data_IF_307406208585
#
_entry.id   IF_307406208585
#
_cell.length_a   1.000
_cell.length_b   1.000
_cell.length_c   1.000
_cell.angle_alpha   90.00
_cell.angle_beta   90.00
_cell.angle_gamma   90.00
#
_symmetry.space_group_name_H-M   'P 1'
#
loop_
_entity.id
_entity.type
_entity.pdbx_description
1 polymer ?
#
# COMPACT_ATOMS: atom_id res chain seq x y z
N UNK A 1 -13.98 11.88 8.63
CA UNK A 1 -13.78 12.88 7.63
C UNK A 1 -14.72 14.05 7.30
N UNK A 2 -14.84 13.70 6.20
CA UNK A 2 -15.44 14.91 5.73
C UNK A 2 -16.49 15.91 6.49
N UNK A 3 -17.20 15.38 7.38
CA UNK A 3 -18.47 15.88 7.84
C UNK A 3 -18.05 16.98 8.86
N UNK A 4 -16.92 17.26 8.95
CA UNK A 4 -16.37 17.98 10.29
C UNK A 4 -15.34 19.31 9.73
N UNK A 5 -16.10 19.51 8.55
CA UNK A 5 -15.13 20.45 7.43
C UNK A 5 -15.66 21.67 7.60
N UNK A 6 -15.37 23.32 7.83
CA UNK A 6 -16.06 24.12 7.81
C UNK A 6 -15.23 25.43 6.58
N UNK A 7 -16.49 26.11 6.15
CA UNK A 7 -15.98 27.33 5.14
C UNK A 7 -14.60 28.18 5.63
N UNK A 8 -14.38 28.44 6.73
CA UNK A 8 -13.76 29.05 7.31
C UNK A 8 -12.32 28.92 7.32
N UNK A 9 -11.78 27.65 6.54
CA UNK A 9 -10.82 26.90 6.46
C UNK A 9 -10.12 26.31 5.06
N UNK A 10 -9.20 25.91 5.30
CA UNK A 10 -8.48 25.65 3.51
C UNK A 10 -7.82 24.14 3.61
N UNK A 11 -8.65 23.08 3.05
CA UNK A 11 -8.80 21.93 2.82
C UNK A 11 -7.61 21.35 1.45
N UNK A 12 -6.47 20.75 2.15
CA UNK A 12 -5.82 19.30 0.82
C UNK A 12 -6.02 18.24 1.30
N UNK A 13 -6.92 17.93 0.81
CA UNK A 13 -7.61 16.34 0.82
C UNK A 13 -6.83 15.23 0.27
N UNK A 14 -6.14 14.17 0.44
CA UNK A 14 -5.00 13.44 -0.04
C UNK A 14 -5.78 12.02 -0.05
N UNK A 15 -6.19 11.09 -0.99
CA UNK A 15 -7.05 9.65 -0.90
C UNK A 15 -6.42 8.89 -1.59
N UNK A 16 -6.43 7.75 -1.63
CA UNK A 16 -5.86 6.71 -1.90
C UNK A 16 -5.71 6.04 -3.80
N UNK A 17 -7.31 6.77 -3.75
CA UNK A 17 -8.04 6.71 -5.40
C UNK A 17 -8.39 7.57 -5.96
N UNK A 18 -8.84 7.87 -7.27
CA UNK A 18 -9.61 8.49 -7.93
C UNK A 18 -11.12 9.06 -7.47
N UNK A 19 -11.72 7.46 -7.30
CA UNK A 19 -13.21 6.72 -6.99
C UNK A 19 -13.36 8.18 -5.15
N UNK A 20 -12.35 8.16 -4.49
CA UNK A 20 -12.84 8.79 -3.35
C UNK A 20 -12.44 10.27 -3.41
N UNK A 21 -11.85 10.89 -4.70
CA UNK A 21 -11.91 12.16 -4.77
C UNK A 21 -13.45 12.49 -5.40
N UNK A 22 -13.62 12.12 -6.33
CA UNK A 22 -15.08 12.07 -6.56
C UNK A 22 -16.33 11.97 -5.45
N UNK A 23 -16.20 10.80 -4.76
CA UNK A 23 -16.67 10.64 -3.78
C UNK A 23 -16.67 11.92 -2.46
N UNK A 24 -15.64 12.53 -2.19
CA UNK A 24 -15.43 14.14 -1.46
C UNK A 24 -16.13 15.49 -2.21
N UNK A 25 -15.81 15.19 -3.29
CA UNK A 25 -16.57 16.31 -4.09
C UNK A 25 -17.79 16.18 -4.16
N UNK A 26 -18.72 15.01 -4.02
CA UNK A 26 -19.68 14.94 -3.99
C UNK A 26 -20.62 14.89 -3.01
N UNK A 27 -19.99 14.78 -1.70
CA UNK A 27 -20.72 14.39 -0.44
C UNK A 27 -20.04 15.18 0.64
N UNK A 28 -18.90 16.54 0.50
CA UNK A 28 -18.40 17.18 1.47
C UNK A 28 -19.59 18.44 1.32
N UNK A 29 -19.70 19.19 2.50
CA UNK A 29 -20.20 20.45 2.78
C UNK A 29 -19.75 21.78 2.02
N UNK A 30 -18.35 21.43 2.08
CA UNK A 30 -17.18 22.66 1.53
C UNK A 30 -17.01 22.49 0.19
N UNK A 31 -16.98 22.98 -0.80
CA UNK A 31 -16.83 22.96 -2.19
C UNK A 31 -14.90 22.30 -2.17
N UNK A 32 -15.01 21.54 -2.84
CA UNK A 32 -13.89 20.92 -3.40
C UNK A 32 -13.90 20.83 -4.79
N UNK A 33 -12.35 20.99 -5.38
CA UNK A 33 -11.75 20.80 -7.00
C UNK A 33 -10.80 19.66 -7.12
N UNK A 34 -11.04 19.11 -7.97
CA UNK A 34 -9.57 18.05 -8.31
C UNK A 34 -9.02 18.65 -9.40
N UNK A 35 -7.27 18.55 -9.29
CA UNK A 35 -6.36 18.83 -10.56
C UNK A 35 -6.27 17.77 -11.53
N UNK A 36 -6.84 18.61 -13.01
CA UNK A 36 -7.41 18.14 -14.23
C UNK A 36 -6.71 18.47 -15.56
N UNK A 37 -6.56 18.08 -16.40
CA UNK A 37 -5.86 18.93 -17.91
C UNK A 37 -6.80 19.53 -18.54
N UNK A 38 -6.28 20.76 -18.30
CA UNK A 38 -7.55 21.94 -19.17
C UNK A 38 -7.09 21.85 -20.67
N UNK A 39 -7.68 21.37 -21.56
CA UNK A 39 -7.60 21.49 -22.85
C UNK A 39 -7.29 22.81 -23.64
N UNK A 40 -8.33 23.68 -23.11
CA UNK A 40 -8.34 24.84 -23.51
C UNK A 40 -7.84 26.25 -22.66
N UNK A 41 -7.18 26.15 -21.99
CA UNK A 41 -6.14 27.17 -20.80
C UNK A 41 -4.82 26.63 -21.53
N UNK A 42 -4.03 27.42 -21.98
CA UNK A 42 -2.15 27.64 -22.29
C UNK A 42 -1.44 27.78 -21.44
N UNK A 43 -1.95 27.78 -20.31
CA UNK A 43 -1.13 27.93 -18.81
C UNK A 43 -0.92 26.77 -18.35
N UNK A 44 -2.20 26.08 -18.09
CA UNK A 44 -2.53 24.77 -18.10
C UNK A 44 -1.90 22.97 -18.99
N UNK A 45 -0.55 22.95 -18.82
CA UNK A 45 -0.35 22.16 -19.96
C UNK A 45 -0.08 20.71 -19.33
N UNK A 46 0.01 20.56 -17.51
CA UNK A 46 -0.29 19.43 -16.98
C UNK A 46 -1.38 19.76 -15.56
N UNK A 47 -1.88 18.36 -15.13
CA UNK A 47 -2.70 18.27 -13.80
C UNK A 47 -1.95 18.75 -12.95
N UNK A 48 -0.24 18.96 -12.82
CA UNK A 48 0.26 20.08 -11.61
C UNK A 48 0.58 21.06 -11.81
N UNK A 49 0.30 21.55 -13.26
CA UNK A 49 0.01 23.30 -13.33
C UNK A 49 -1.72 23.93 -12.57
N UNK A 50 -2.38 22.97 -13.05
CA UNK A 50 -4.04 23.04 -12.51
C UNK A 50 -4.01 22.93 -11.15
N UNK A 51 -3.08 21.43 -10.55
CA UNK A 51 -2.82 22.21 -8.85
C UNK A 51 -2.54 23.12 -8.28
N UNK A 52 -1.26 23.71 -9.06
CA UNK A 52 -0.71 24.78 -8.52
C UNK A 52 -1.72 26.19 -8.51
N UNK A 53 -2.49 26.56 -9.37
CA UNK A 53 -3.13 27.43 -9.89
C UNK A 53 -4.44 27.07 -9.34
N UNK A 54 -5.00 25.75 -8.83
CA UNK A 54 -6.21 25.92 -7.66
C UNK A 54 -5.40 25.95 -6.67
N UNK A 55 -4.31 26.04 -5.79
CA UNK A 55 -3.64 26.40 -4.53
C UNK A 55 -3.36 27.91 -4.58
N UNK A 56 -2.95 28.73 -5.34
CA UNK A 56 -3.29 29.92 -5.94
C UNK A 56 -3.84 30.84 -5.33
N UNK A 57 -5.04 30.35 -6.17
CA UNK A 57 -6.56 31.10 -5.94
C UNK A 57 -7.54 30.38 -4.88
N UNK A 58 -6.10 29.41 -3.88
CA UNK A 58 -7.22 29.31 -2.22
C UNK A 58 -7.85 28.45 -2.33
N UNK A 59 -8.39 27.83 -3.06
CA UNK A 59 -9.47 27.00 -3.18
C UNK A 59 -9.46 25.69 -2.28
N UNK A 60 -10.19 24.83 -2.05
CA UNK A 60 -9.98 23.62 -1.99
C UNK A 60 -9.62 22.36 -2.50
N UNK A 61 -8.78 21.44 -2.17
CA UNK A 61 -8.28 20.55 -3.29
C UNK A 61 -8.31 19.38 -2.63
N UNK A 62 -8.83 18.37 -3.91
CA UNK A 62 -8.70 17.16 -3.56
C UNK A 62 -7.84 16.53 -4.63
N UNK A 63 -7.00 15.71 -4.22
CA UNK A 63 -5.76 14.92 -5.22
C UNK A 63 -5.91 13.15 -4.00
N UNK A 64 -4.88 12.59 -5.31
CA UNK A 64 -4.51 11.44 -4.60
C UNK A 64 -3.03 11.16 -4.41
N UNK A 65 -3.04 10.13 -3.23
CA UNK A 65 -1.61 9.89 -2.46
C UNK A 65 -0.20 10.09 -3.74
N UNK A 66 -0.42 9.71 -5.35
CA UNK A 66 0.37 9.24 -5.97
C UNK A 66 0.85 10.83 -6.58
N UNK A 67 0.27 11.93 -6.32
CA UNK A 67 0.71 13.24 -6.56
C UNK A 67 0.89 14.11 -6.08
N UNK A 68 -0.07 13.71 -4.29
CA UNK A 68 0.71 14.14 -3.19
C UNK A 68 2.12 14.11 -3.14
N UNK A 69 3.02 13.01 -3.60
CA UNK A 69 4.61 12.50 -3.29
C UNK A 69 5.07 13.53 -4.14
N UNK A 70 4.38 13.89 -5.23
CA UNK A 70 5.41 14.55 -6.31
C UNK A 70 5.21 15.86 -5.98
N UNK A 71 5.12 17.13 -4.93
CA UNK A 71 4.56 18.00 -4.59
C UNK A 71 5.76 18.62 -4.02
N UNK A 72 6.98 17.62 -4.23
CA UNK A 72 8.00 18.12 -3.26
C UNK A 72 8.37 19.86 -4.06
N UNK A 73 8.03 20.62 -4.99
CA UNK A 73 8.86 21.51 -5.74
C UNK A 73 7.70 22.51 -5.21
N UNK A 74 6.28 22.12 -5.44
CA UNK A 74 5.44 23.11 -4.69
C UNK A 74 5.12 23.32 -3.18
N UNK A 75 5.54 22.72 -2.32
CA UNK A 75 5.94 22.76 -0.79
C UNK A 75 6.94 24.01 -0.65
N UNK A 76 7.84 23.75 -1.75
CA UNK A 76 9.05 24.79 -1.65
C UNK A 76 8.33 26.17 -2.67
N UNK A 77 7.79 26.50 -2.99
CA UNK A 77 6.83 27.71 -3.32
C UNK A 77 6.11 28.27 -2.02
N UNK A 78 5.63 27.67 -1.16
CA UNK A 78 5.18 28.45 -0.37
C UNK A 78 3.54 28.20 0.04
N UNK A 79 2.93 27.56 -1.16
CA UNK A 79 1.32 27.29 -1.35
C UNK A 79 0.26 26.27 -0.62
N UNK A 80 1.09 25.58 -0.33
CA UNK A 80 0.44 24.93 1.07
C UNK A 80 0.33 25.76 2.26
N UNK A 81 0.52 26.88 2.29
CA UNK A 81 0.83 27.77 3.66
C UNK A 81 -0.68 27.90 4.06
N UNK A 82 -1.38 27.66 5.44
CA UNK A 82 -2.19 28.29 5.55
C UNK A 82 -3.66 26.71 5.53
N UNK A 83 -3.26 25.75 5.16
CA UNK A 83 -3.89 24.13 4.29
C UNK A 83 -4.47 23.32 5.64
N UNK A 84 -5.54 22.98 5.95
CA UNK A 84 -5.15 22.06 6.96
C UNK A 84 -4.98 20.65 5.40
N UNK A 85 -4.21 20.05 5.61
CA UNK A 85 -3.72 18.72 5.18
C UNK A 85 -4.40 17.78 5.69
N UNK A 86 -5.25 16.40 4.95
CA UNK A 86 -6.13 15.72 5.31
C UNK A 86 -5.59 14.24 4.67
N UNK A 87 -4.99 13.31 5.38
CA UNK A 87 -4.82 12.17 4.37
C UNK A 87 -5.53 10.90 4.55
N UNK A 88 -6.18 10.47 3.62
CA UNK A 88 -7.20 9.31 3.72
C UNK A 88 -5.99 8.13 3.69
N UNK A 89 -6.49 7.21 4.57
CA UNK A 89 -5.30 6.21 4.79
C UNK A 89 -3.77 6.76 4.50
N UNK A 90 -2.82 5.64 5.34
CA UNK A 90 -1.44 6.18 5.28
C UNK A 90 -1.23 5.44 3.95
N UNK A 91 -0.64 6.84 3.80
CA UNK A 91 0.63 6.59 2.33
C UNK A 91 1.45 5.49 2.15
N UNK A 92 2.14 5.87 1.35
CA UNK A 92 3.38 5.00 1.08
C UNK A 92 4.49 5.96 1.20
N UNK A 93 5.41 5.74 2.33
CA UNK A 93 6.28 6.63 2.80
C UNK A 93 7.38 6.19 2.12
N UNK A 94 7.58 5.08 1.20
CA UNK A 94 8.78 4.61 1.02
C UNK A 94 8.66 3.86 -0.26
N UNK A 95 9.12 4.00 -1.47
CA UNK A 95 9.58 3.82 -2.81
C UNK A 95 10.47 2.76 -2.67
N UNK A 96 10.45 1.85 -3.08
CA UNK A 96 11.90 0.87 -3.58
C UNK A 96 11.84 0.96 -5.33
N UNK A 97 10.95 1.23 -5.63
CA UNK A 97 11.23 1.33 -7.53
C UNK A 97 12.80 1.70 -8.07
N UNK A 98 13.48 2.99 -7.45
CA UNK A 98 14.60 3.07 -7.49
C UNK A 98 15.91 2.13 -7.40
N UNK A 99 15.48 0.71 -7.37
CA UNK A 99 16.70 0.07 -7.12
C UNK A 99 17.15 -0.29 -8.25
N UNK A 100 18.75 0.21 -8.49
CA UNK A 100 19.56 0.21 -8.64
C UNK A 100 20.55 -1.42 -8.81
N UNK A 101 20.88 -1.54 -9.14
CA UNK A 101 21.85 -3.17 -9.47
C UNK A 101 23.19 -2.48 -8.63
N UNK A 102 23.56 -3.49 -7.57
CA UNK A 102 24.85 -3.14 -6.88
C UNK A 102 25.77 -2.73 -7.65
N UNK A 103 26.34 -3.13 -8.63
CA UNK A 103 27.47 -3.45 -9.39
C UNK A 103 27.42 -2.07 -10.56
N UNK A 104 26.39 -1.83 -10.70
CA UNK A 104 26.32 -0.29 -11.65
C UNK A 104 25.69 0.37 -10.67
N UNK A 105 25.75 0.66 -9.34
CA UNK A 105 25.26 1.41 -8.51
C UNK A 105 27.25 2.06 -8.12
N UNK A 106 27.59 1.27 -7.59
CA UNK A 106 28.78 1.42 -7.24
C UNK A 106 29.82 2.03 -8.51
N UNK A 107 30.02 1.42 -9.42
CA UNK A 107 30.40 1.60 -10.63
C UNK A 107 30.21 2.56 -11.10
N UNK A 108 29.23 3.20 -11.63
CA UNK A 108 29.20 4.23 -12.48
C UNK A 108 28.79 5.06 -11.36
N UNK A 109 27.59 5.36 -10.93
CA UNK A 109 26.73 6.35 -10.20
C UNK A 109 28.48 7.27 -9.11
N UNK A 110 28.55 6.26 -8.03
CA UNK A 110 29.84 6.10 -7.39
C UNK A 110 31.13 6.94 -7.27
N UNK A 111 31.33 5.84 -8.37
CA UNK A 111 33.34 5.59 -8.50
C UNK A 111 33.21 7.04 -9.56
N UNK A 112 32.41 6.97 -10.95
CA UNK A 112 32.65 8.42 -11.83
C UNK A 112 32.34 9.46 -11.04
N UNK A 113 31.48 9.68 -9.69
CA UNK A 113 31.60 10.87 -9.26
C UNK A 113 30.48 11.19 -9.62
N UNK A 114 29.02 11.01 -10.25
CA UNK A 114 27.47 11.57 -10.01
C UNK A 114 26.85 11.51 -8.80
N UNK A 115 27.29 11.14 -8.09
CA UNK A 115 26.67 11.05 -6.62
C UNK A 115 27.04 11.47 -5.28
N UNK A 116 27.08 12.35 -4.67
CA UNK A 116 27.87 12.52 -2.88
C UNK A 116 26.63 11.94 -1.79
N UNK A 117 27.31 11.31 -1.11
CA UNK A 117 26.47 10.41 -0.53
C UNK A 117 26.74 10.79 1.35
N UNK A 118 26.24 11.46 2.03
CA UNK A 118 26.49 11.81 3.23
C UNK A 118 26.28 10.32 4.24
N UNK A 119 27.82 10.37 5.02
CA UNK A 119 27.98 9.74 5.53
C UNK A 119 26.98 8.87 6.85
N UNK A 120 27.19 10.32 7.84
CA UNK A 120 26.06 9.67 8.66
C UNK A 120 24.49 9.55 7.94
N UNK A 121 23.74 10.10 7.20
CA UNK A 121 22.66 9.79 6.97
C UNK A 121 22.19 8.73 5.44
N UNK A 122 22.68 8.91 4.78
CA UNK A 122 23.01 7.85 3.60
C UNK A 122 22.15 8.72 2.84
N UNK A 123 22.04 10.21 2.83
CA UNK A 123 20.94 11.12 1.90
C UNK A 123 22.39 11.57 1.04
N UNK A 124 21.79 10.92 -0.51
CA UNK A 124 22.13 11.04 -2.10
C UNK A 124 21.73 12.11 -2.49
N UNK A 125 22.49 13.36 -2.78
CA UNK A 125 22.61 14.73 -3.51
C UNK A 125 23.29 14.36 -4.79
N UNK A 126 22.84 14.83 -5.75
CA UNK A 126 23.28 14.73 -7.04
C UNK A 126 24.43 15.81 -7.40
N UNK A 127 26.03 15.49 -8.13
CA UNK A 127 26.55 16.11 -7.91
C UNK A 127 26.83 16.94 -9.17
N UNK A 128 27.14 18.28 -9.43
CA UNK A 128 26.95 18.87 -11.21
C UNK A 128 27.41 18.14 -12.39
N UNK A 129 28.19 17.16 -12.24
CA UNK A 129 28.62 16.21 -13.51
C UNK A 129 27.45 15.10 -13.56
N UNK A 130 26.36 14.92 -12.72
CA UNK A 130 25.15 14.53 -13.06
C UNK A 130 24.36 15.36 -14.17
N UNK A 131 24.65 16.66 -13.63
CA UNK A 131 23.04 17.53 -14.10
C UNK A 131 23.96 17.72 -15.79
N UNK A 132 25.30 18.03 -15.67
CA UNK A 132 26.09 18.06 -17.38
C UNK A 132 25.67 17.01 -17.94
N UNK A 133 25.72 16.08 -17.56
CA UNK A 133 25.49 14.45 -17.82
C UNK A 133 24.29 13.71 -18.48
N UNK A 134 23.01 14.43 -17.52
CA UNK A 134 21.87 13.77 -17.80
C UNK A 134 20.97 13.39 -19.30
N UNK A 135 21.39 14.71 -19.89
CA UNK A 135 20.83 14.90 -21.64
C UNK A 135 21.56 14.07 -22.58
N UNK A 136 22.98 13.93 -22.19
CA UNK A 136 24.03 13.18 -22.81
C UNK A 136 24.15 11.62 -23.09
N UNK A 137 23.66 11.54 -22.30
CA UNK A 137 24.38 9.36 -21.84
C UNK A 137 22.74 9.25 -21.80
N UNK A 138 21.52 9.35 -23.02
CA UNK A 138 20.13 9.08 -23.21
C UNK A 138 19.97 7.45 -22.83
N UNK A 139 20.97 6.56 -21.75
CA UNK A 139 20.54 5.18 -21.71
C UNK A 139 20.95 4.79 -20.28
N UNK A 140 21.57 5.02 -19.88
CA UNK A 140 22.82 4.85 -19.11
C UNK A 140 22.47 5.71 -17.54
N UNK A 141 22.40 6.65 -17.48
CA UNK A 141 21.47 7.92 -16.12
C UNK A 141 20.06 7.84 -16.16
N UNK A 142 19.60 7.29 -14.84
CA UNK A 142 18.43 7.36 -14.88
C UNK A 142 18.03 8.74 -14.41
N UNK A 143 17.12 9.30 -15.01
CA UNK A 143 16.31 10.79 -15.29
C UNK A 143 15.45 10.73 -13.76
N UNK A 144 14.53 9.53 -13.37
CA UNK A 144 14.15 9.19 -12.21
C UNK A 144 14.81 9.23 -11.28
N UNK A 145 15.99 8.94 -10.99
CA UNK A 145 16.76 8.68 -9.57
C UNK A 145 17.32 10.24 -9.49
N UNK A 146 17.82 11.22 -10.34
CA UNK A 146 18.10 11.99 -10.13
C UNK A 146 17.18 13.14 -10.39
N UNK A 147 15.99 12.76 -10.68
CA UNK A 147 14.64 13.88 -9.71
C UNK A 147 14.53 13.54 -8.19
N UNK A 148 14.76 12.13 -7.85
CA UNK A 148 14.64 11.71 -6.29
C UNK A 148 15.49 12.32 -5.54
N UNK A 149 17.07 12.04 -6.35
CA UNK A 149 18.14 13.02 -5.47
C UNK A 149 17.74 14.48 -5.36
N UNK A 150 17.97 15.38 -6.56
CA UNK A 150 17.28 16.73 -6.29
C UNK A 150 16.32 16.67 -5.40
N UNK A 151 15.59 16.13 -5.05
CA UNK A 151 13.83 16.15 -4.20
C UNK A 151 14.54 16.17 -2.96
N UNK A 152 15.82 15.44 -2.92
CA UNK A 152 16.22 15.14 -1.42
C UNK A 152 15.96 14.34 -0.35
N UNK A 153 15.35 13.05 -1.74
CA UNK A 153 14.41 12.35 -0.98
C UNK A 153 15.43 10.72 -0.96
N UNK A 154 16.32 11.04 -1.87
CA UNK A 154 16.85 9.55 -1.88
C UNK A 154 17.99 8.91 -1.13
N UNK A 155 17.86 8.00 -0.18
CA UNK A 155 19.04 7.23 0.82
C UNK A 155 19.46 6.13 -0.14
N UNK A 156 20.53 5.84 0.50
CA UNK A 156 21.69 4.90 -0.03
C UNK A 156 21.42 3.77 1.24
N UNK A 157 21.09 2.49 1.17
CA UNK A 157 20.89 1.88 2.23
C UNK A 157 22.09 0.88 2.17
N UNK A 158 22.81 0.33 3.23
CA UNK A 158 24.10 -0.68 3.22
C UNK A 158 24.18 -1.81 2.47
N UNK A 159 22.85 -1.89 2.09
CA UNK A 159 23.54 -3.46 1.41
C UNK A 159 22.89 -3.51 -0.26
N UNK A 160 23.01 -1.98 -0.57
CA UNK A 160 23.48 -1.38 -1.82
C UNK A 160 21.39 -0.81 -2.62
N UNK A 161 20.84 -1.11 -1.95
CA UNK A 161 19.30 -0.47 -2.17
C UNK A 161 19.59 0.99 -2.10
N UNK A 162 18.85 1.67 -3.11
CA UNK A 162 18.67 3.14 -3.18
C UNK A 162 17.14 2.97 -2.68
N UNK A 163 16.23 3.81 -1.74
CA UNK A 163 15.41 4.04 -0.92
C UNK A 163 15.01 5.52 -1.43
N UNK A 164 13.76 6.04 -2.15
CA UNK A 164 13.26 7.04 -1.88
C UNK A 164 12.02 7.22 -0.97
N UNK A 165 11.90 8.10 -0.50
CA UNK A 165 11.06 8.43 0.63
C UNK A 165 10.04 9.56 0.78
N UNK A 166 9.22 9.46 0.94
CA UNK A 166 8.20 10.94 1.06
C UNK A 166 9.03 12.17 2.02
N UNK A 167 9.30 13.89 0.93
CA UNK A 167 9.97 14.87 0.80
C UNK A 167 9.21 14.82 2.47
N UNK A 168 10.25 15.32 3.53
CA UNK A 168 9.91 15.98 4.87
C UNK A 168 9.12 17.14 4.79
N UNK A 169 9.27 18.08 4.14
CA UNK A 169 8.61 19.36 3.69
C UNK A 169 7.35 19.18 3.44
N UNK A 170 6.53 17.96 3.02
CA UNK A 170 5.54 18.07 2.61
C UNK A 170 4.60 17.41 3.95
N UNK A 171 5.42 16.92 4.80
CA UNK A 171 4.89 16.60 6.24
C UNK A 171 4.75 17.88 7.31
N UNK A 172 5.24 19.23 6.69
CA UNK A 172 5.27 19.98 7.61
C UNK A 172 4.70 21.26 6.73
N UNK A 173 4.30 21.28 5.46
CA UNK A 173 3.70 22.32 4.93
C UNK A 173 2.35 23.14 4.76
N UNK A 174 1.72 22.44 5.47
CA UNK A 174 0.15 22.61 6.20
C UNK A 174 0.29 23.51 7.53
N UNK A 175 -0.79 24.25 7.89
CA UNK A 175 -1.13 23.86 8.92
C UNK A 175 -1.35 23.25 10.16
N UNK A 176 -1.96 22.30 9.39
CA UNK A 176 -1.92 21.22 10.68
C UNK A 176 -1.95 19.68 9.42
N UNK A 177 -1.52 18.64 9.51
CA UNK A 177 -1.10 17.22 9.18
C UNK A 177 -2.42 16.50 10.01
N UNK A 178 -3.16 16.12 9.42
CA UNK A 178 -4.08 14.79 10.00
C UNK A 178 -4.45 13.64 9.20
N UNK A 179 -3.95 12.43 9.46
CA UNK A 179 -4.24 11.11 8.74
C UNK A 179 -5.06 10.22 9.49
N UNK A 180 -5.77 9.83 8.61
CA UNK A 180 -7.39 8.95 8.96
C UNK A 180 -6.94 7.62 8.51
N UNK A 181 -6.50 6.91 9.67
CA UNK A 181 -6.13 5.53 9.47
C UNK A 181 -6.29 4.48 10.57
N UNK A 182 -6.42 3.53 10.68
CA UNK A 182 -6.44 2.67 11.76
C UNK A 182 -5.28 1.86 12.15
N UNK A 183 -4.86 1.71 13.35
CA UNK A 183 -3.32 1.05 14.17
C UNK A 183 -2.38 1.85 13.39
N UNK A 184 -2.75 3.13 13.48
CA UNK A 184 -1.00 3.79 12.43
C UNK A 184 0.10 3.38 13.37
N UNK A 185 0.11 2.73 14.20
CA UNK A 185 1.48 2.57 15.15
C UNK A 185 1.90 1.42 13.95
N UNK A 186 1.28 0.49 13.67
CA UNK A 186 1.71 -0.54 12.65
C UNK A 186 2.21 -0.09 11.33
N UNK A 187 2.20 1.26 11.08
CA UNK A 187 2.33 1.63 9.50
C UNK A 187 3.62 2.07 9.29
N UNK A 188 4.09 1.65 8.31
CA UNK A 188 5.76 2.50 7.52
C UNK A 188 5.31 4.14 7.99
N UNK A 189 4.67 4.87 7.39
CA UNK A 189 4.02 6.29 7.64
C UNK A 189 4.45 6.84 9.23
N UNK A 190 4.40 5.62 10.34
CA UNK A 190 4.16 6.21 11.36
C UNK A 190 5.44 6.07 12.09
N UNK A 191 6.19 5.37 11.31
CA UNK A 191 7.76 4.71 11.71
C UNK A 191 8.35 6.12 11.55
N UNK A 192 7.77 6.50 10.06
CA UNK A 192 8.73 7.67 9.48
C UNK A 192 7.99 9.05 10.19
N UNK A 193 7.35 9.22 10.29
CA UNK A 193 6.92 10.75 11.76
C UNK A 193 7.89 10.68 12.52
N UNK A 194 7.91 9.42 13.15
CA UNK A 194 8.43 9.21 14.72
C UNK A 194 10.44 9.34 14.32
N UNK A 195 10.97 8.74 13.37
CA UNK A 195 12.06 9.32 12.58
C UNK A 195 12.53 10.76 12.36
N UNK A 196 11.54 11.51 11.84
CA UNK A 196 11.94 12.79 11.68
C UNK A 196 11.50 13.64 13.23
N UNK A 197 11.19 12.80 14.35
CA UNK A 197 11.14 13.50 15.57
C UNK A 197 9.73 14.58 15.39
N UNK A 198 8.57 14.16 14.13
CA UNK A 198 7.51 15.06 14.17
C UNK A 198 6.36 14.85 15.62
N UNK A 199 6.54 13.63 15.94
CA UNK A 199 6.00 12.77 16.93
C UNK A 199 4.65 12.73 17.25
N UNK A 200 3.70 12.31 16.00
CA UNK A 200 1.93 12.62 15.96
C UNK A 200 1.14 11.80 17.30
N UNK A 201 0.23 13.03 17.46
CA UNK A 201 -0.61 13.02 18.57
C UNK A 201 -1.52 12.00 17.96
N UNK A 202 -1.59 10.58 18.75
CA UNK A 202 -2.80 9.29 18.44
C UNK A 202 -4.22 9.79 18.96
N UNK A 203 -5.06 10.03 17.98
CA UNK A 203 -6.50 10.62 18.90
C UNK A 203 -7.18 8.71 17.97
N UNK A 204 -7.13 8.04 19.23
CA UNK A 204 -7.59 6.34 19.40
C UNK A 204 -8.99 6.51 19.75
N UNK A 205 -9.87 8.21 19.89
CA UNK A 205 -11.19 7.94 20.40
C UNK A 205 -11.18 7.65 21.86
N UNK A 206 -12.24 6.35 22.30
CA UNK A 206 -12.62 6.34 23.51
C UNK A 206 -12.30 4.87 23.56
N UNK A 207 -11.43 4.00 24.25
CA UNK A 207 -11.21 2.92 24.46
C UNK A 207 -12.64 1.60 24.52
N UNK A 208 -13.73 2.56 24.43
CA UNK A 208 -15.13 1.49 24.07
C UNK A 208 -15.32 1.40 23.17
N UNK A 209 -14.65 2.40 21.91
CA UNK A 209 -15.12 2.21 20.61
C UNK A 209 -14.09 1.55 19.77
N UNK A 210 -13.03 1.41 20.36
CA UNK A 210 -12.05 0.10 19.82
C UNK A 210 -12.67 -1.50 20.61
N UNK A 211 -12.85 -1.45 21.51
CA UNK A 211 -13.31 -2.46 21.89
C UNK A 211 -14.66 -3.13 21.08
N UNK A 212 -15.69 -2.14 21.02
CA UNK A 212 -17.29 -1.91 20.34
C UNK A 212 -16.36 -2.77 18.99
N UNK A 213 -15.76 -2.16 17.96
CA UNK A 213 -15.21 -2.64 17.12
C UNK A 213 -14.27 -3.60 16.81
N UNK A 214 -13.37 -4.36 17.77
CA UNK A 214 -12.93 -5.75 18.22
C UNK A 214 -13.85 -6.64 17.98
N UNK A 215 -15.50 -6.11 19.22
CA UNK A 215 -16.17 -6.87 19.21
C UNK A 215 -16.76 -7.75 18.26
N UNK A 216 -16.99 -6.72 17.21
CA UNK A 216 -17.88 -6.86 15.72
C UNK A 216 -17.06 -7.66 15.03
N UNK A 217 -15.61 -6.97 14.99
CA UNK A 217 -14.91 -7.96 13.84
C UNK A 217 -15.08 -9.64 14.58
N UNK A 218 -15.04 -9.69 15.64
CA UNK A 218 -14.76 -10.87 16.70
C UNK A 218 -16.25 -11.77 15.76
N UNK A 219 -17.26 -11.11 15.70
CA UNK A 219 -18.28 -11.90 15.48
C UNK A 219 -18.68 -12.69 13.86
N UNK A 220 -18.18 -11.06 13.23
CA UNK A 220 -18.24 -10.93 11.95
C UNK A 220 -17.22 -11.83 10.79
N UNK A 221 -16.04 -12.60 11.91
CA UNK A 221 -14.81 -13.42 11.02
C UNK A 221 -14.33 -14.40 11.22
N UNK A 222 -15.24 -15.52 10.66
CA UNK A 222 -14.70 -16.93 10.57
C UNK A 222 -13.24 -17.45 10.39
N UNK A 223 -12.38 -17.68 11.31
CA UNK A 223 -10.79 -17.78 11.01
C UNK A 223 -11.05 -19.27 10.47
N UNK A 224 -10.65 -19.91 9.56
CA UNK A 224 -9.88 -21.08 9.05
C UNK A 224 -8.42 -21.38 8.69
N UNK A 225 -7.86 -22.75 8.94
CA UNK A 225 -7.09 -23.15 8.27
C UNK A 225 -6.72 -23.53 6.70
N UNK A 226 -5.64 -23.69 6.10
CA UNK A 226 -5.78 -24.47 4.75
C UNK A 226 -4.41 -25.65 5.41
N UNK A 227 -5.06 -26.73 5.77
CA UNK A 227 -4.22 -27.74 6.63
C UNK A 227 -3.36 -28.19 5.51
N UNK A 228 -2.92 -28.32 4.34
CA UNK A 228 -1.77 -28.80 3.18
C UNK A 228 -0.97 -27.59 3.63
N UNK A 229 -0.87 -26.43 3.93
CA UNK A 229 0.33 -25.24 3.50
C UNK A 229 0.28 -24.78 5.21
N UNK A 230 -0.46 -25.80 6.28
CA UNK A 230 0.29 -25.46 7.58
C UNK A 230 2.10 -25.88 8.18
N UNK A 231 2.57 -25.22 8.20
CA UNK A 231 3.68 -24.75 8.55
C UNK A 231 4.88 -24.20 7.40
N UNK A 232 4.83 -23.90 6.05
CA UNK A 232 4.82 -23.47 5.29
C UNK A 232 4.89 -22.49 5.13
N UNK A 233 6.52 -21.85 4.86
CA UNK A 233 6.65 -20.41 4.94
C UNK A 233 6.26 -19.87 3.85
N UNK A 234 5.25 -18.65 4.09
CA UNK A 234 4.69 -17.97 2.89
C UNK A 234 5.16 -16.58 3.13
N UNK A 235 5.94 -15.81 3.51
CA UNK A 235 7.21 -14.32 3.33
C UNK A 235 7.20 -14.56 1.87
N UNK A 236 6.86 -13.10 1.21
CA UNK A 236 7.14 -12.84 0.33
C UNK A 236 8.41 -13.29 -0.64
N UNK A 237 9.48 -13.21 0.09
CA UNK A 237 10.75 -13.58 -0.22
C UNK A 237 10.86 -15.24 -0.49
N UNK A 238 9.59 -16.11 0.44
CA UNK A 238 10.29 -17.49 0.13
C UNK A 238 9.06 -17.47 -1.32
N UNK A 239 7.74 -16.79 -1.16
CA UNK A 239 6.92 -17.62 -2.84
C UNK A 239 8.08 -17.02 -3.57
N UNK A 240 8.77 -15.79 -4.12
CA UNK A 240 8.96 -14.97 -4.80
C UNK A 240 10.78 -15.62 -5.53
N UNK A 241 11.11 -16.24 -4.76
CA UNK A 241 13.01 -16.88 -4.91
C UNK A 241 12.73 -17.58 -5.94
N UNK A 242 13.92 -17.78 -6.72
CA UNK A 242 14.13 -18.75 -7.95
C UNK A 242 13.48 -20.56 -7.89
N UNK A 243 13.51 -20.46 -6.13
CA UNK A 243 13.58 -22.00 -6.48
C UNK A 243 12.16 -22.23 -5.03
N UNK A 244 10.83 -21.08 -5.79
CA UNK A 244 10.25 -21.58 -5.51
C UNK A 244 9.19 -22.52 -5.96
N UNK A 245 9.68 -23.34 -6.60
CA UNK A 245 9.20 -24.74 -7.50
C UNK A 245 7.82 -25.48 -6.51
N UNK A 246 8.25 -26.16 -5.16
CA UNK A 246 7.74 -26.86 -4.13
C UNK A 246 6.26 -25.74 -3.94
N UNK A 247 6.09 -24.50 -3.75
CA UNK A 247 4.84 -24.05 -3.30
C UNK A 247 4.53 -24.11 -4.83
N UNK A 248 5.05 -23.36 -5.98
CA UNK A 248 4.00 -23.92 -7.25
C UNK A 248 3.55 -25.00 -7.51
N UNK A 249 4.22 -25.74 -6.86
CA UNK A 249 3.24 -27.14 -7.04
C UNK A 249 2.28 -27.33 -5.81
N UNK A 250 2.46 -26.67 -4.51
CA UNK A 250 1.87 -26.99 -3.38
C UNK A 250 0.66 -26.23 -3.34
N UNK A 251 0.80 -25.10 -3.45
CA UNK A 251 -0.11 -24.12 -3.41
C UNK A 251 -1.41 -24.17 -4.59
N UNK A 252 -1.20 -24.34 -5.73
CA UNK A 252 -2.29 -25.03 -6.17
C UNK A 252 -3.46 -25.85 -5.54
N UNK A 253 -2.73 -26.78 -5.44
CA UNK A 253 -3.27 -27.97 -4.91
C UNK A 253 -3.82 -27.98 -3.64
N UNK A 254 -3.74 -27.09 -3.02
CA UNK A 254 -4.00 -27.11 -1.70
C UNK A 254 -5.45 -25.72 -1.91
N UNK A 255 -5.27 -24.96 -3.03
CA UNK A 255 -6.60 -24.29 -3.01
C UNK A 255 -7.62 -24.75 -4.15
N UNK A 256 -7.29 -26.28 -5.05
CA UNK A 256 -7.59 -26.40 -5.69
C UNK A 256 -8.86 -27.54 -4.87
N UNK A 257 -7.64 -27.91 -3.68
CA UNK A 257 -8.81 -29.18 -2.44
C UNK A 257 -9.87 -27.61 -1.65
N UNK A 258 -8.99 -26.67 -1.44
CA UNK A 258 -10.06 -25.75 -0.83
C UNK A 258 -11.13 -25.02 -1.68
N UNK A 259 -11.10 -24.67 -2.86
CA UNK A 259 -11.82 -24.45 -3.79
C UNK A 259 -13.77 -25.46 -3.85
N UNK A 260 -13.06 -27.28 -4.11
CA UNK A 260 -13.90 -27.95 -3.90
C UNK A 260 -14.30 -28.73 -2.94
N UNK A 261 -13.84 -28.17 -1.52
CA UNK A 261 -14.24 -29.28 -0.18
C UNK A 261 -14.85 -27.83 0.78
N UNK A 262 -14.63 -26.42 0.53
CA UNK A 262 -15.48 -25.47 1.42
C UNK A 262 -15.80 -24.24 0.70
N UNK A 263 -15.54 -24.42 -0.57
CA UNK A 263 -16.25 -23.26 -1.01
C UNK A 263 -16.79 -23.43 -2.63
N UNK A 264 -17.41 -24.55 -2.88
CA UNK A 264 -18.02 -25.22 -3.59
C UNK A 264 -18.84 -24.22 -4.83
N UNK A 265 -19.98 -23.50 -3.74
CA UNK A 265 -21.16 -23.10 -4.09
C UNK A 265 -21.03 -21.66 -3.97
N UNK A 266 -19.85 -21.06 -3.66
CA UNK A 266 -19.67 -19.58 -3.61
C UNK A 266 -19.21 -19.18 -4.95
N UNK A 267 -19.67 -17.99 -5.36
CA UNK A 267 -19.42 -17.39 -6.96
C UNK A 267 -18.08 -16.61 -6.69
N UNK A 268 -17.41 -17.29 -7.49
CA UNK A 268 -15.60 -17.22 -8.10
C UNK A 268 -15.40 -15.89 -7.28
N UNK A 269 -15.90 -14.51 -8.07
CA UNK A 269 -15.65 -13.52 -7.36
C UNK A 269 -16.07 -12.80 -6.31
N UNK A 270 -16.92 -13.48 -5.51
CA UNK A 270 -16.97 -13.21 -3.86
C UNK A 270 -15.74 -13.58 -2.92
N UNK A 271 -14.91 -14.61 -4.08
CA UNK A 271 -13.53 -14.90 -2.81
C UNK A 271 -12.27 -13.60 -3.45
N UNK A 272 -12.36 -13.19 -1.81
CA UNK A 272 -10.91 -12.50 -2.37
C UNK A 272 -9.54 -13.08 -2.27
N UNK A 273 -8.68 -13.14 -2.97
CA UNK A 273 -7.42 -13.70 -2.31
C UNK A 273 -6.30 -12.92 -2.34
N UNK A 274 -5.29 -12.73 -1.90
CA UNK A 274 -3.96 -11.99 -1.96
C UNK A 274 -2.49 -13.14 -1.96
N UNK A 275 -1.69 -13.04 -3.13
CA UNK A 275 -0.46 -13.62 -3.04
C UNK A 275 0.58 -12.81 -4.07
N UNK A 276 1.87 -12.94 -4.31
CA UNK A 276 2.52 -12.36 -5.22
C UNK A 276 2.21 -11.75 -6.44
N UNK A 277 2.36 -10.48 -6.97
CA UNK A 277 1.34 -10.43 -8.30
C UNK A 277 1.74 -11.67 -9.47
N UNK A 278 3.30 -12.19 -9.23
CA UNK A 278 3.75 -13.13 -10.02
C UNK A 278 3.62 -14.40 -10.29
N UNK A 279 2.65 -14.34 -8.63
CA UNK A 279 2.18 -15.95 -8.63
C UNK A 279 0.42 -15.95 -8.60
N UNK A 280 -0.08 -14.97 -8.83
CA UNK A 280 -1.45 -14.98 -9.31
C UNK A 280 -1.18 -14.62 -10.89
N UNK A 281 -0.66 -13.76 -11.35
CA UNK A 281 -0.50 -13.58 -13.37
C UNK A 281 1.40 -14.07 -13.65
N UNK A 282 1.06 -14.81 -14.71
CA UNK A 282 1.74 -14.50 -15.56
C UNK A 282 3.03 -13.72 -15.43
N UNK A 283 4.51 -13.98 -15.21
CA UNK A 283 5.27 -12.95 -15.14
C UNK A 283 5.20 -11.88 -16.30
N UNK A 284 4.86 -10.37 -15.79
CA UNK A 284 5.14 -9.47 -17.10
C UNK A 284 3.98 -9.41 -18.13
N UNK A 285 2.49 -10.41 -17.56
CA UNK A 285 1.29 -10.39 -18.73
C UNK A 285 0.08 -10.31 -17.28
N UNK A 286 0.39 -9.24 -16.73
CA UNK A 286 -0.99 -8.82 -15.87
C UNK A 286 -2.16 -8.18 -16.66
N UNK A 287 -3.51 -8.52 -16.54
CA UNK A 287 -4.43 -7.77 -17.17
C UNK A 287 -4.12 -6.44 -17.84
N UNK A 288 -4.74 -5.58 -18.59
CA UNK A 288 -5.25 -3.96 -19.07
C UNK A 288 -6.29 -3.90 -18.65
N UNK A 289 -6.80 -3.02 -17.40
CA UNK A 289 -8.01 -3.24 -17.34
C UNK A 289 -8.33 -1.71 -17.52
N UNK A 290 -9.56 -1.58 -18.69
CA UNK A 290 -10.23 -0.38 -19.06
C UNK A 290 -10.70 0.56 -17.94
N UNK A 291 -11.51 1.49 -18.16
CA UNK A 291 -12.18 2.99 -17.49
C UNK A 291 -13.25 1.95 -16.75
N UNK A 292 -14.28 1.31 -17.70
CA UNK A 292 -15.05 0.79 -17.09
C UNK A 292 -15.05 -0.56 -16.66
N UNK A 293 -13.92 -1.41 -16.25
CA UNK A 293 -13.50 -2.44 -15.41
C UNK A 293 -12.96 -4.02 -16.20
N UNK A 294 -13.37 -3.38 -17.84
CA UNK A 294 -13.02 -4.59 -18.85
C UNK A 294 -11.92 -5.28 -18.89
N UNK A 295 -11.67 -6.09 -19.30
CA UNK A 295 -9.88 -6.48 -19.78
C UNK A 295 -10.23 -6.26 -21.00
N UNK A 296 -8.71 -5.02 -20.98
CA UNK A 296 -8.12 -5.21 -22.53
C UNK A 296 -7.37 -5.87 -22.85
N UNK A 297 -6.54 -6.66 -21.85
CA UNK A 297 -5.40 -8.06 -22.55
C UNK A 297 -6.11 -9.16 -21.57
N UNK A 298 -5.75 -9.92 -22.07
CA UNK A 298 -6.09 -11.54 -21.77
C UNK A 298 -5.81 -11.98 -20.45
N UNK A 299 -6.28 -12.11 -19.42
CA UNK A 299 -5.87 -13.09 -18.51
C UNK A 299 -4.89 -14.33 -18.35
N UNK A 300 -3.59 -13.71 -17.87
CA UNK A 300 -2.88 -15.48 -17.95
C UNK A 300 -2.46 -15.98 -16.54
N UNK A 301 -2.96 -16.75 -16.09
CA UNK A 301 -2.60 -17.51 -14.86
C UNK A 301 -1.24 -17.71 -14.68
N UNK A 302 -0.94 -17.37 -13.38
CA UNK A 302 0.47 -17.76 -12.74
C UNK A 302 0.41 -19.31 -12.31
N UNK A 303 1.25 -19.28 -11.29
CA UNK A 303 1.46 -20.43 -11.01
C UNK A 303 0.35 -20.97 -9.57
N UNK A 304 0.33 -19.97 -9.21
CA UNK A 304 -0.25 -19.92 -7.91
C UNK A 304 -2.07 -20.22 -8.61
N UNK A 305 -2.79 -19.22 -9.32
CA UNK A 305 -4.20 -18.81 -10.12
C UNK A 305 -4.42 -20.61 -11.03
N UNK A 306 -3.13 -20.89 -12.00
CA UNK A 306 -2.77 -22.21 -13.02
C UNK A 306 -3.42 -23.53 -11.96
N UNK A 307 -4.70 -24.08 -12.45
CA UNK A 307 -5.08 -25.50 -11.53
C UNK A 307 -5.64 -25.47 -10.12
N UNK A 308 -5.23 -23.68 -9.52
CA UNK A 308 -6.08 -23.92 -8.01
C UNK A 308 -7.72 -23.98 -8.38
N UNK A 309 -8.68 -24.30 -9.05
CA UNK A 309 -9.70 -23.74 -9.50
C UNK A 309 -10.87 -22.30 -9.39
N UNK A 310 -9.68 -21.38 -8.88
CA UNK A 310 -10.49 -20.40 -8.45
C UNK A 310 -10.11 -19.35 -9.57
N UNK A 311 -9.19 -19.77 -10.74
CA UNK A 311 -9.15 -19.14 -12.23
C UNK A 311 -9.30 -20.00 -12.91
N UNK A 312 -10.48 -20.89 -13.35
CA UNK A 312 -10.59 -21.41 -14.36
C UNK A 312 -9.87 -20.54 -15.99
N UNK A 313 -9.08 -21.91 -16.44
CA UNK A 313 -8.59 -21.77 -18.03
C UNK A 313 -9.75 -20.94 -19.47
N UNK A 314 -9.48 -20.35 -19.84
CA UNK A 314 -10.09 -19.20 -21.22
C UNK A 314 -10.66 -17.76 -20.78
N UNK A 315 -11.22 -17.40 -21.69
CA UNK A 315 -11.66 -15.93 -21.68
C UNK A 315 -12.96 -15.44 -20.89
N UNK A 316 -13.24 -16.66 -19.58
CA UNK A 316 -14.19 -16.35 -18.56
C UNK A 316 -13.70 -15.43 -17.55
N UNK A 317 -14.62 -14.58 -17.86
CA UNK A 317 -14.20 -13.55 -16.54
C UNK A 317 -14.54 -13.56 -15.88
N UNK A 318 -15.02 -14.71 -14.73
CA UNK A 318 -15.43 -15.37 -13.82
C UNK A 318 -14.07 -16.01 -13.07
N UNK A 319 -13.65 -15.11 -12.12
CA UNK A 319 -12.69 -15.30 -10.62
C UNK A 319 -12.39 -15.07 -9.70
N UNK A 320 -11.78 -15.42 -9.00
CA UNK A 320 -11.70 -15.61 -7.73
C UNK A 320 -10.66 -13.87 -7.60
N UNK A 321 -10.84 -12.55 -7.14
CA UNK A 321 -10.78 -11.32 -7.04
C UNK A 321 -9.54 -11.43 -6.22
N UNK A 322 -8.49 -11.57 -6.90
CA UNK A 322 -7.01 -11.09 -6.72
C UNK A 322 -6.64 -9.57 -6.26
N UNK A 323 -5.96 -9.41 -5.06
CA UNK A 323 -5.93 -8.27 -4.84
C UNK A 323 -4.46 -8.08 -4.37
N UNK A 324 -3.96 -7.02 -4.46
CA UNK A 324 -2.39 -7.28 -3.52
C UNK A 324 -2.84 -6.92 -2.09
N UNK A 325 -2.23 -7.17 -1.26
CA UNK A 325 -2.12 -7.56 0.65
C UNK A 325 -1.53 -5.57 0.85
N UNK A 326 -1.42 -4.63 -0.08
CA UNK A 326 -0.91 -3.97 0.27
C UNK A 326 -2.27 -2.43 -0.45
N UNK A 327 -3.17 -3.21 -0.82
CA UNK A 327 -4.32 -2.37 -1.14
C UNK A 327 -5.25 -1.79 -0.03
N UNK A 328 -4.94 -0.33 -0.14
CA UNK A 328 -6.03 0.53 0.42
C UNK A 328 -7.06 1.73 -0.28
N UNK A 329 -7.92 2.08 0.65
CA UNK A 329 -9.11 2.82 -0.04
C UNK A 329 -9.96 2.52 -0.85
N UNK A 330 -10.41 1.17 -1.04
CA UNK A 330 -11.45 0.71 -2.44
C UNK A 330 -12.31 0.67 -1.51
N UNK A 331 -13.81 0.20 -2.64
CA UNK A 331 -14.66 -0.11 -2.09
C UNK A 331 -15.21 -1.45 -2.86
N UNK A 332 -14.07 -1.17 -3.78
CA UNK A 332 -14.60 -2.61 -4.89
C UNK A 332 -15.00 -3.76 -4.64
N UNK A 333 -14.40 -4.91 -3.34
CA UNK A 333 -14.45 -5.40 -3.31
C UNK A 333 -15.15 -6.23 -1.72
N UNK A 334 -16.40 -4.78 -1.32
CA UNK A 334 -17.41 -5.06 -0.34
C UNK A 334 -18.26 -5.98 -0.47
N UNK A 335 -18.30 -7.11 -1.56
CA UNK A 335 -19.61 -8.02 -1.95
C UNK A 335 -18.46 -9.14 -1.79
N UNK A 336 -17.39 -9.10 -1.54
CA UNK A 336 -16.32 -10.70 -1.02
C UNK A 336 -16.91 -10.98 0.30
N UNK A 337 -17.61 -12.55 -0.06
CA UNK A 337 -18.13 -13.43 1.63
C UNK A 337 -16.72 -14.32 1.81
N UNK A 338 -15.85 -14.48 1.12
CA UNK A 338 -14.75 -15.32 1.52
C UNK A 338 -13.44 -14.60 1.05
N UNK A 339 -12.44 -14.76 1.85
CA UNK A 339 -10.75 -14.44 1.78
C UNK A 339 -9.76 -15.60 2.16
N UNK A 340 -8.81 -15.14 0.80
CA UNK A 340 -7.61 -16.32 1.34
C UNK A 340 -6.58 -15.42 1.47
N UNK A 341 -5.66 -15.25 2.32
CA UNK A 341 -4.42 -14.69 2.77
C UNK A 341 -2.99 -15.46 2.55
N UNK A 342 -2.57 -15.58 1.44
CA UNK A 342 -1.49 -16.13 1.51
C UNK A 342 0.08 -15.69 1.38
N UNK A 343 -0.40 -14.78 3.06
CA UNK A 343 1.39 -14.48 3.28
C UNK A 343 1.78 -14.52 4.75
N UNK A 344 2.85 -14.34 5.13
CA UNK A 344 3.54 -14.35 6.63
C UNK A 344 4.24 -12.99 6.10
N UNK A 345 3.47 -11.95 6.21
CA UNK A 345 3.34 -10.32 6.57
C UNK A 345 4.94 -10.12 7.07
N UNK A 346 5.74 -9.51 6.31
CA UNK A 346 7.11 -8.77 6.96
C UNK A 346 7.63 -7.41 6.38
N UNK A 347 8.23 -7.06 7.21
CA UNK A 347 8.95 -5.42 6.61
C UNK A 347 9.83 -6.28 6.10
N UNK A 348 10.66 -5.15 5.04
CA UNK A 348 11.94 -5.39 4.71
C UNK A 348 12.55 -5.27 5.98
N UNK A 349 13.57 -6.21 5.90
CA UNK A 349 14.52 -5.77 7.65
C UNK A 349 15.63 -4.61 6.76
N UNK A 350 16.14 -4.10 5.67
CA UNK A 350 16.89 -2.91 5.51
C UNK A 350 16.03 -1.78 5.35
N UNK A 351 14.70 -1.49 5.02
CA UNK A 351 14.09 -0.42 5.48
C UNK A 351 13.80 -0.47 6.86
N UNK A 352 13.15 -1.38 7.57
CA UNK A 352 13.05 -1.37 9.04
C UNK A 352 14.25 -1.01 9.81
N UNK A 353 15.51 -1.66 9.18
CA UNK A 353 16.95 -0.58 10.32
C UNK A 353 16.95 0.88 9.52
N UNK A 354 16.58 0.90 8.44
CA UNK A 354 16.63 2.54 8.04
C UNK A 354 15.62 3.78 9.14
N UNK A 355 14.51 3.06 9.07
CA UNK A 355 13.59 3.36 10.39
C UNK A 355 14.30 3.62 11.82
N UNK A 356 15.67 3.13 12.46
CA UNK A 356 15.77 2.64 13.92
C UNK A 356 15.58 1.24 14.27
N UNK A 357 15.06 0.52 13.18
CA UNK A 357 14.53 -0.96 14.00
C UNK A 357 13.55 -1.16 14.55
N UNK A 358 13.47 -2.76 15.24
CA UNK A 358 11.93 -2.98 15.73
C UNK A 358 11.83 -2.14 16.62
N UNK A 359 12.74 -1.40 17.74
CA UNK A 359 12.17 -0.45 18.37
C UNK A 359 11.21 0.71 17.92
N UNK A 360 11.40 0.66 17.08
CA UNK A 360 10.15 2.08 15.89
C UNK A 360 8.75 1.50 15.71
N UNK A 361 8.91 0.65 14.79
CA UNK A 361 8.01 -0.59 14.51
C UNK A 361 8.28 -1.70 14.79
N UNK A 362 7.00 -2.58 15.42
CA UNK A 362 6.90 -3.71 15.36
C UNK A 362 6.45 -4.19 14.40
N UNK A 363 7.12 -5.35 14.09
CA UNK A 363 7.12 -6.09 12.25
C UNK A 363 5.50 -6.55 12.53
N UNK A 364 5.35 -7.17 13.95
CA UNK A 364 3.81 -8.09 14.11
C UNK A 364 2.72 -7.08 14.01
N UNK A 365 3.20 -5.90 14.75
CA UNK A 365 1.94 -4.53 14.47
C UNK A 365 1.93 -4.39 13.32
N UNK A 366 2.73 -4.41 12.34
CA UNK A 366 2.62 -4.24 10.86
C UNK A 366 2.01 -5.13 10.09
N UNK A 367 2.23 -6.24 10.56
CA UNK A 367 1.81 -7.42 9.74
C UNK A 367 -0.01 -7.82 10.24
N UNK A 368 -0.26 -7.30 11.46
CA UNK A 368 -1.43 -7.25 11.93
C UNK A 368 -2.29 -5.89 11.41
N UNK A 369 -1.83 -4.92 11.13
CA UNK A 369 -2.07 -3.92 10.21
C UNK A 369 -2.63 -4.11 8.83
N UNK A 370 -1.50 -4.55 8.49
CA UNK A 370 -2.03 -5.16 6.83
C UNK A 370 -3.07 -5.87 6.72
N UNK A 371 -2.83 -6.51 7.22
CA UNK A 371 -3.68 -7.89 7.24
C UNK A 371 -5.46 -7.20 7.70
N UNK A 372 -5.68 -6.26 8.82
CA UNK A 372 -7.05 -5.80 9.01
C UNK A 372 -7.22 -4.68 8.13
N UNK A 373 -6.46 -4.12 7.63
CA UNK A 373 -7.17 -3.09 6.43
C UNK A 373 -7.14 -4.08 5.17
N UNK A 374 -6.34 -4.88 4.54
CA UNK A 374 -7.40 -5.78 3.58
C UNK A 374 -8.38 -6.68 4.03
N UNK A 375 -8.44 -6.86 5.21
CA UNK A 375 -10.03 -7.77 5.18
C UNK A 375 -11.14 -6.63 5.37
N UNK A 376 -10.57 -5.35 5.83
CA UNK A 376 -11.54 -4.43 5.64
C UNK A 376 -12.16 -3.76 4.36
N UNK A 377 -11.46 -4.51 3.08
CA UNK A 377 -12.23 -4.18 1.92
C UNK A 377 -13.04 -5.15 1.17
N UNK A 378 -13.35 -6.73 2.32
CA UNK A 378 -14.26 -7.78 2.32
C UNK A 378 -16.19 -7.07 2.99
N UNK A 379 -16.87 -7.88 2.35
CA UNK A 379 -18.10 -7.11 3.08
C UNK A 379 -18.15 -7.05 4.68
N UNK A 380 -17.31 -7.61 6.08
CA UNK A 380 -16.77 -7.47 6.88
C UNK A 380 -17.38 -5.43 7.42
N UNK A 381 -16.51 -4.56 6.13
CA UNK A 381 -17.29 -3.06 6.00
C UNK A 381 -18.27 -3.45 6.15
N UNK A 382 -19.10 -3.62 5.45
CA UNK A 382 -20.88 -3.30 5.27
C UNK A 382 -21.60 -4.09 6.88
N UNK A 383 -20.63 -4.50 7.66
CA UNK A 383 -21.03 -5.50 9.07
C UNK A 383 -21.48 -6.83 8.47
N UNK A 384 -21.27 -7.49 7.46
CA UNK A 384 -21.77 -8.95 7.20
C UNK A 384 -20.44 -10.10 7.14
N UNK A 385 -20.80 -11.15 7.73
CA UNK A 385 -19.88 -12.41 7.96
C UNK A 385 -19.40 -12.24 7.10
N UNK A 386 -17.56 -13.18 7.14
CA UNK A 386 -16.55 -13.63 6.05
C UNK A 386 -16.20 -14.69 6.42
N UNK A 387 -15.37 -15.56 5.81
CA UNK A 387 -14.95 -16.52 6.13
C UNK A 387 -12.79 -16.68 5.50
N UNK A 388 -12.22 -16.42 6.54
CA UNK A 388 -11.16 -16.04 6.08
C UNK A 388 -10.30 -17.43 6.13
N UNK A 389 -9.64 -18.10 5.39
CA UNK A 389 -8.74 -18.80 5.24
C UNK A 389 -7.31 -18.08 5.34
N UNK A 390 -6.51 -18.35 6.53
CA UNK A 390 -5.44 -17.95 7.31
C UNK A 390 -4.09 -19.16 7.21
N UNK A 391 -3.31 -19.20 6.29
CA UNK A 391 -2.61 -20.46 6.82
C UNK A 391 -1.36 -20.30 7.52
N UNK A 392 -0.96 -18.88 7.23
CA UNK A 392 0.21 -18.80 8.45
C UNK A 392 0.07 -18.61 9.64
N UNK A 393 0.88 -19.82 10.19
CA UNK A 393 0.55 -19.81 12.36
C UNK A 393 0.41 -18.38 12.71
N UNK A 394 1.60 -17.74 12.39
CA UNK A 394 2.03 -16.40 13.01
C UNK A 394 0.63 -15.29 12.66
N UNK A 395 0.31 -15.71 11.63
CA UNK A 395 -0.40 -14.48 11.10
C UNK A 395 -2.00 -14.80 12.13
N UNK A 396 -2.13 -16.10 11.92
CA UNK A 396 -3.53 -16.77 12.66
C UNK A 396 -3.56 -16.38 14.42
N UNK A 397 -2.24 -16.79 14.87
CA UNK A 397 -1.80 -16.02 16.16
C UNK A 397 -1.90 -14.89 16.38
N UNK A 398 -1.41 -13.60 15.72
CA UNK A 398 -1.80 -12.05 15.75
C UNK A 398 -3.24 -11.33 15.20
N UNK A 399 -4.07 -12.27 14.71
CA UNK A 399 -5.70 -11.61 14.25
C UNK A 399 -6.40 -12.04 15.66
N UNK A 400 -5.92 -13.54 15.74
CA UNK A 400 -6.78 -13.91 17.15
C UNK A 400 -6.72 -13.39 18.42
N UNK A 401 -5.38 -12.98 18.56
CA UNK A 401 -4.53 -12.31 19.86
C UNK A 401 -5.64 -10.58 19.45
N UNK A 402 -5.58 -10.24 18.61
CA UNK A 402 -6.16 -8.77 18.33
C UNK A 402 -7.60 -9.24 18.90
N UNK A 403 -8.65 -10.28 18.43
CA UNK A 403 -9.78 -10.47 18.05
C UNK A 403 -10.25 -10.76 19.26
N UNK A 404 -9.44 -11.53 20.24
CA UNK A 404 -9.53 -12.10 22.07
C UNK A 404 -9.05 -11.33 22.75
N UNK A 405 -8.57 -9.81 22.49
CA UNK A 405 -7.72 -9.43 23.54
C UNK A 405 -6.75 -9.59 24.15
N UNK A 406 -5.63 -10.78 23.44
CA UNK A 406 -4.59 -11.78 23.71
C UNK A 406 -5.23 -13.32 24.95
N UNK A 407 -7.11 -13.29 25.33
CA UNK A 407 -7.72 -14.00 26.04
C UNK A 407 -8.70 -14.75 24.40
N UNK A 408 -7.34 -15.69 23.95
CA UNK A 408 -7.81 -16.63 22.99
C UNK A 408 -8.58 -17.87 23.77
N UNK A 409 -9.99 -18.39 23.50
CA UNK A 409 -10.50 -19.35 24.16
C UNK A 409 -9.92 -21.02 23.65
N UNK A 410 -9.44 -21.75 24.36
CA UNK A 410 -8.63 -23.04 23.82
C UNK A 410 -9.24 -23.82 22.78
N UNK A 411 -10.52 -23.56 22.63
CA UNK A 411 -11.22 -24.18 21.57
C UNK A 411 -11.22 -23.77 20.26
N UNK A 412 -10.91 -22.15 20.09
CA UNK A 412 -11.04 -21.78 18.96
C UNK A 412 -9.59 -22.43 17.66
N UNK A 413 -8.66 -22.55 18.44
CA UNK A 413 -7.73 -23.39 17.74
C UNK A 413 -8.57 -24.75 17.44
N UNK A 414 -9.64 -25.31 17.85
CA UNK A 414 -10.17 -26.43 17.39
C UNK A 414 -10.73 -25.88 16.24
N UNK A 415 -11.06 -24.96 16.11
CA UNK A 415 -12.42 -24.47 15.57
C UNK A 415 -11.92 -24.01 13.90
N UNK A 416 -10.87 -23.68 14.10
CA UNK A 416 -9.89 -23.43 12.99
C UNK A 416 -9.17 -24.12 12.01
N UNK A 417 -8.86 -25.49 12.86
CA UNK A 417 -8.42 -26.38 12.50
C UNK A 417 -9.29 -27.26 11.96
N UNK A 418 -10.67 -27.50 12.08
CA UNK A 418 -11.70 -28.16 11.73
C UNK A 418 -12.35 -27.86 10.67
#
# INVERSE_FOLDING_TARGET
MIAGLVESKRYLVVTPLLSECERIIRDARVAFMQPEVIQDDPEIDTKKDHLIALLEARHNVVTTHAMFNNLADVEKMGLLDGYEIIIDEVMSVVDDGYRVKKKTWEQFYVNDGYVDINPDTGLITPTDLWVEHLEDVDDALSTSLYHAANAGRLYHLSDGINLAVMPEGLLKAGNSLTVYTYKAEGSIMFAYLKRLGLDPVHDTGSPEIEQRFVRQARELITVKDIRTLRGINLSYTSQTKTNSKKLDELVPKALSGLRRNRMSEVWLPDILITTPKSKWYRKGKDPKIGECGELLTPFKPGPYASGSRLSPAGHTEVRATWVPNTTRGTNDYKHCTHAIYLYDQNINPSILNWFGGPKVISNDDYALTELIQWLWRTQVRDGYPITLFLPSQRMQELLLNWLWEGQIPPNEWRKIRA
#
